data_IF_296935874533
#
_entry.id   IF_296935874533
#
_cell.length_a   1.000
_cell.length_b   1.000
_cell.length_c   1.000
_cell.angle_alpha   90.00
_cell.angle_beta   90.00
_cell.angle_gamma   90.00
#
_symmetry.space_group_name_H-M   'P 1'
#
loop_
_entity.id
_entity.type
_entity.pdbx_description
1 polymer ?
#
# COMPACT_ATOMS: atom_id res chain seq x y z
N UNK A 1 -7.11 27.44 -2.01
CA UNK A 1 -7.01 27.57 -0.89
C UNK A 1 -6.86 25.71 -1.15
N UNK A 2 -5.82 25.48 -0.54
CA UNK A 2 -5.06 23.97 -1.28
C UNK A 2 -5.77 22.84 0.27
N UNK A 3 -6.28 21.93 -0.23
CA UNK A 3 -7.51 21.14 0.70
C UNK A 3 -6.34 20.48 1.71
N UNK A 4 -6.34 20.54 2.87
CA UNK A 4 -5.54 19.34 3.82
C UNK A 4 -6.15 17.38 3.24
N UNK A 5 -5.00 17.05 3.18
CA UNK A 5 -5.04 15.69 2.47
C UNK A 5 -4.39 14.52 3.49
N UNK A 6 -4.72 13.39 3.52
CA UNK A 6 -3.87 12.44 4.35
C UNK A 6 -4.07 11.58 3.11
N UNK A 7 -3.04 11.03 3.22
CA UNK A 7 -2.27 9.95 1.97
C UNK A 7 -1.71 8.29 3.36
N UNK A 8 -2.68 7.50 2.87
CA UNK A 8 -2.14 6.25 3.59
C UNK A 8 -1.24 5.07 3.02
N UNK A 9 -0.33 4.41 3.62
CA UNK A 9 -0.15 2.98 2.64
C UNK A 9 -1.26 2.19 2.77
N UNK A 10 -1.15 1.13 2.69
CA UNK A 10 -2.23 -0.11 2.42
C UNK A 10 -1.21 -1.59 3.67
N UNK A 11 -0.12 -2.27 3.02
CA UNK A 11 0.29 -2.98 3.93
C UNK A 11 0.87 -2.44 4.98
N UNK A 12 0.76 -2.92 6.65
CA UNK A 12 0.79 -2.75 7.62
C UNK A 12 0.07 -1.86 8.46
N UNK A 13 -1.03 -1.25 7.15
CA UNK A 13 -1.62 0.10 8.27
C UNK A 13 -2.73 0.16 7.59
N UNK A 14 -3.46 0.11 6.48
CA UNK A 14 -5.40 -0.58 6.38
C UNK A 14 -5.32 -1.86 5.80
N UNK A 15 -3.99 -2.59 6.16
CA UNK A 15 -4.29 -4.22 5.89
C UNK A 15 -3.12 -4.76 6.89
N UNK A 16 -3.57 -5.82 7.94
CA UNK A 16 -2.79 -6.00 8.45
C UNK A 16 -2.10 -7.76 7.96
N UNK A 17 -0.81 -7.49 7.63
CA UNK A 17 -0.03 -8.58 6.95
C UNK A 17 0.52 -9.59 8.35
N UNK A 18 -0.54 -11.14 8.06
CA UNK A 18 -0.24 -12.01 9.07
C UNK A 18 1.64 -12.45 8.65
N UNK A 19 2.04 -12.58 9.58
CA UNK A 19 3.58 -13.77 9.25
C UNK A 19 2.73 -15.08 9.28
N UNK A 20 2.71 -15.66 8.00
CA UNK A 20 2.18 -16.84 7.79
C UNK A 20 3.22 -18.03 7.84
N UNK A 21 4.22 -18.09 7.55
CA UNK A 21 5.77 -18.47 7.15
C UNK A 21 5.41 -19.39 6.28
N UNK A 22 4.71 -19.17 4.65
CA UNK A 22 4.18 -19.72 3.63
C UNK A 22 5.60 -20.20 2.62
N UNK A 23 6.79 -19.62 3.20
CA UNK A 23 8.06 -18.70 2.28
C UNK A 23 8.78 -20.90 2.47
N UNK A 24 8.95 -20.91 3.99
CA UNK A 24 9.50 -21.53 4.89
C UNK A 24 8.85 -22.87 4.36
N UNK A 25 7.23 -23.04 4.76
CA UNK A 25 6.83 -24.20 4.63
C UNK A 25 6.78 -24.48 2.92
N UNK A 26 7.29 -23.87 1.83
CA UNK A 26 7.11 -24.43 0.60
C UNK A 26 8.85 -24.68 0.43
N UNK A 27 9.82 -23.89 1.08
CA UNK A 27 11.39 -24.63 0.91
C UNK A 27 11.40 -26.24 1.51
N UNK A 28 10.62 -26.44 2.95
CA UNK A 28 10.02 -27.36 3.10
C UNK A 28 10.32 -28.71 2.36
N UNK A 29 8.44 -28.32 1.71
CA UNK A 29 8.08 -28.95 0.92
C UNK A 29 9.18 -29.45 -0.26
N UNK A 30 10.15 -28.36 -1.30
CA UNK A 30 10.63 -28.65 -2.01
C UNK A 30 12.09 -29.13 -1.49
N UNK A 31 12.17 -29.82 -0.68
CA UNK A 31 13.53 -29.80 -0.12
C UNK A 31 14.47 -29.19 -0.01
N UNK A 32 14.48 -27.75 0.17
CA UNK A 32 15.31 -26.86 -0.40
C UNK A 32 16.07 -26.22 0.82
N UNK A 33 17.40 -25.35 0.66
CA UNK A 33 17.79 -24.73 2.14
C UNK A 33 16.49 -23.49 2.15
N UNK A 34 16.90 -22.71 3.72
CA UNK A 34 15.90 -21.68 4.32
C UNK A 34 16.65 -20.59 3.03
N UNK A 35 15.73 -19.84 2.89
CA UNK A 35 15.73 -18.20 1.84
C UNK A 35 16.28 -18.92 0.69
N UNK A 36 16.29 -20.02 -0.03
CA UNK A 36 16.21 -20.48 -1.27
C UNK A 36 15.46 -19.55 -2.35
N UNK A 37 14.00 -19.59 -2.17
CA UNK A 37 13.26 -18.78 -2.26
C UNK A 37 13.30 -17.89 -2.70
N UNK A 38 13.59 -17.00 -1.21
CA UNK A 38 13.75 -15.53 -1.78
C UNK A 38 15.21 -15.10 -2.54
N UNK A 39 15.70 -15.88 -2.87
CA UNK A 39 17.14 -15.78 -3.31
C UNK A 39 17.41 -16.00 -5.06
N UNK A 40 15.97 -16.84 -5.12
CA UNK A 40 15.84 -17.94 -6.43
C UNK A 40 14.88 -16.67 -7.20
N UNK A 41 13.97 -15.77 -6.15
CA UNK A 41 12.57 -14.96 -6.37
C UNK A 41 13.05 -14.15 -6.81
N UNK A 42 14.12 -13.12 -6.39
CA UNK A 42 14.20 -12.04 -5.93
C UNK A 42 13.97 -10.93 -7.20
N UNK A 43 14.76 -10.95 -8.17
CA UNK A 43 14.48 -10.27 -9.66
C UNK A 43 13.18 -10.26 -10.43
N UNK A 44 12.46 -11.05 -9.63
CA UNK A 44 11.03 -11.55 -10.57
C UNK A 44 10.33 -10.67 -8.78
N UNK A 45 10.15 -10.86 -8.27
CA UNK A 45 9.48 -9.60 -7.31
C UNK A 45 9.60 -8.23 -6.99
N UNK A 46 11.54 -8.09 -7.07
CA UNK A 46 11.17 -6.66 -7.99
C UNK A 46 10.76 -6.12 -9.45
N UNK A 47 10.35 -7.59 -10.13
CA UNK A 47 10.16 -6.74 -11.51
C UNK A 47 8.34 -6.64 -11.42
N UNK A 48 7.90 -7.61 -10.27
CA UNK A 48 6.44 -7.40 -10.30
C UNK A 48 6.09 -6.20 -9.40
N UNK A 49 6.97 -6.63 -8.16
CA UNK A 49 6.60 -4.69 -7.60
C UNK A 49 6.56 -3.52 -8.45
N UNK A 50 7.41 -3.39 -9.54
CA UNK A 50 7.53 -2.03 -10.05
C UNK A 50 7.04 -2.51 -11.78
N UNK A 51 5.71 -3.62 -11.83
CA UNK A 51 4.97 -3.64 -13.02
C UNK A 51 6.12 -3.51 -14.32
N UNK A 52 7.64 -3.80 -14.10
CA UNK A 52 8.25 -4.64 -15.59
C UNK A 52 7.72 -6.10 -16.20
N UNK A 53 7.25 -6.53 -14.95
CA UNK A 53 6.84 -7.54 -15.86
C UNK A 53 4.94 -8.01 -14.84
N UNK A 54 4.28 -8.85 -16.34
CA UNK A 54 2.99 -9.19 -15.48
C UNK A 54 2.91 -10.48 -14.79
N UNK A 55 1.65 -10.59 -14.03
CA UNK A 55 1.43 -11.64 -13.46
C UNK A 55 1.46 -12.85 -13.84
N UNK A 56 0.53 -13.26 -15.19
CA UNK A 56 1.47 -14.36 -16.23
C UNK A 56 2.73 -14.62 -16.06
N UNK A 57 3.52 -13.80 -16.33
CA UNK A 57 5.87 -13.98 -16.89
C UNK A 57 5.85 -14.77 -15.31
N UNK A 58 5.28 -13.39 -13.99
CA UNK A 58 5.63 -14.04 -12.54
C UNK A 58 5.13 -15.44 -12.35
N UNK A 59 4.06 -16.25 -13.01
CA UNK A 59 3.99 -17.27 -12.59
C UNK A 59 4.56 -18.54 -13.64
N UNK A 60 5.09 -18.03 -14.80
CA UNK A 60 6.63 -18.61 -15.82
C UNK A 60 7.66 -19.04 -14.79
N UNK A 61 7.72 -17.64 -14.22
CA UNK A 61 8.61 -17.71 -13.78
C UNK A 61 9.04 -18.43 -12.18
N UNK A 62 7.67 -18.47 -11.82
CA UNK A 62 7.49 -19.26 -10.17
C UNK A 62 7.92 -21.05 -10.46
N UNK A 63 7.02 -21.38 -12.16
CA UNK A 63 7.65 -22.82 -12.54
C UNK A 63 8.49 -23.21 -12.49
N UNK A 64 9.40 -22.19 -13.56
CA UNK A 64 10.86 -22.22 -13.88
C UNK A 64 11.84 -22.75 -13.12
N UNK A 65 11.79 -21.34 -12.32
CA UNK A 65 13.02 -21.28 -10.98
C UNK A 65 12.68 -22.04 -9.79
N UNK A 66 11.22 -22.72 -9.18
CA UNK A 66 11.36 -23.83 -8.19
C UNK A 66 11.24 -24.66 -9.23
N UNK A 67 10.90 -25.61 -10.38
CA UNK A 67 10.65 -26.53 -10.53
C UNK A 67 9.08 -26.91 -10.45
N UNK A 68 8.21 -26.28 -10.47
CA UNK A 68 6.42 -26.52 -10.00
C UNK A 68 5.78 -26.22 -11.53
N UNK A 69 4.68 -27.71 -10.82
CA UNK A 69 4.09 -27.74 -12.17
C UNK A 69 2.79 -26.83 -11.92
N UNK A 70 1.79 -26.82 -13.05
CA UNK A 70 1.04 -25.76 -13.16
C UNK A 70 0.05 -25.48 -12.12
N UNK A 71 -0.74 -26.88 -11.10
CA UNK A 71 -1.44 -26.75 -10.03
C UNK A 71 -0.35 -26.10 -8.57
N UNK A 72 0.81 -26.66 -8.64
CA UNK A 72 1.66 -26.09 -7.49
C UNK A 72 2.20 -24.38 -7.51
N UNK A 73 2.17 -24.53 -8.68
CA UNK A 73 2.10 -22.24 -9.08
C UNK A 73 0.79 -21.79 -8.74
N UNK A 74 -0.29 -22.64 -8.88
CA UNK A 74 -1.42 -21.42 -8.58
C UNK A 74 -1.32 -21.97 -6.97
N UNK A 75 -1.11 -23.02 -6.22
CA UNK A 75 -1.11 -22.91 -4.93
C UNK A 75 -0.24 -22.06 -4.09
N UNK A 76 1.19 -22.09 -4.98
CA UNK A 76 2.23 -21.33 -4.20
C UNK A 76 1.48 -19.72 -4.07
N UNK A 77 0.90 -18.72 -5.52
CA UNK A 77 0.91 -17.74 -6.01
C UNK A 77 -0.68 -17.51 -4.59
N UNK A 78 -1.37 -18.29 -4.53
CA UNK A 78 -2.19 -18.14 -3.55
C UNK A 78 -2.19 -18.53 -1.81
N UNK A 79 -0.64 -18.72 -1.73
CA UNK A 79 -0.45 -18.81 -0.21
C UNK A 79 0.16 -17.30 -0.57
N UNK A 80 0.94 -17.02 -1.46
CA UNK A 80 2.01 -15.76 -1.39
C UNK A 80 0.29 -14.57 -1.22
N UNK A 81 -0.73 -14.58 -2.30
CA UNK A 81 -1.63 -13.48 -1.91
C UNK A 81 -2.75 -14.02 -0.40
N UNK A 82 -2.76 -14.77 0.61
CA UNK A 82 -2.87 -15.46 1.58
C UNK A 82 -2.20 -14.39 2.31
N UNK A 83 -1.32 -14.14 2.70
CA UNK A 83 -0.27 -13.21 3.25
C UNK A 83 -0.24 -11.64 3.35
N UNK A 84 -0.17 -11.66 1.49
CA UNK A 84 0.20 -10.09 1.33
C UNK A 84 -1.73 -9.49 1.58
N UNK A 85 -2.70 -10.10 1.17
CA UNK A 85 -4.03 -9.44 1.26
C UNK A 85 -4.05 -9.58 3.04
N UNK A 86 -3.82 -10.39 3.65
CA UNK A 86 -4.17 -9.99 5.31
C UNK A 86 -5.47 -9.88 5.85
N UNK A 87 -5.67 -9.11 6.50
CA UNK A 87 -7.19 -9.07 6.61
C UNK A 87 -7.56 -7.55 6.89
N UNK A 88 -8.36 -6.62 7.02
CA UNK A 88 -8.35 -5.18 7.24
C UNK A 88 -8.31 -4.66 8.48
N UNK A 89 -7.76 -3.62 8.42
CA UNK A 89 -7.79 -2.43 9.58
C UNK A 89 -9.04 -2.24 10.11
N UNK A 90 -10.07 -2.89 10.49
CA UNK A 90 -11.20 -2.13 10.52
C UNK A 90 -11.74 -0.93 10.90
N UNK A 91 -11.14 -0.84 11.89
CA UNK A 91 -10.64 0.81 12.74
C UNK A 91 -10.68 2.01 12.19
N UNK A 92 -9.41 2.03 11.82
CA UNK A 92 -8.47 2.76 11.03
C UNK A 92 -9.78 3.06 9.60
N UNK A 93 -9.95 1.88 8.97
CA UNK A 93 -10.63 2.13 7.77
C UNK A 93 -12.00 2.95 8.18
N UNK A 94 -12.50 2.54 9.55
CA UNK A 94 -13.92 2.95 9.69
C UNK A 94 -13.61 4.49 9.80
N UNK A 95 -12.62 4.71 10.62
CA UNK A 95 -12.34 6.71 10.63
C UNK A 95 -11.75 6.85 9.35
N UNK A 96 -11.31 6.32 8.63
CA UNK A 96 -10.80 7.70 7.58
C UNK A 96 -12.31 7.41 6.57
N UNK A 97 -13.08 6.42 6.65
CA UNK A 97 -14.76 6.48 5.94
C UNK A 97 -15.57 7.54 6.36
N UNK A 98 -15.29 7.79 7.61
CA UNK A 98 -15.96 9.33 8.19
C UNK A 98 -15.38 10.38 7.78
N UNK A 99 -14.04 10.32 7.53
CA UNK A 99 -13.59 11.65 7.02
C UNK A 99 -13.89 11.88 5.47
N UNK A 100 -14.63 11.61 4.60
CA UNK A 100 -15.16 11.78 3.17
C UNK A 100 -15.42 12.95 3.32
N UNK A 101 -15.18 13.86 2.01
CA UNK A 101 -15.75 14.94 1.70
C UNK A 101 -15.08 16.35 2.82
N UNK A 102 -14.18 15.99 4.15
CA UNK A 102 -13.85 17.06 5.12
C UNK A 102 -12.19 17.12 4.55
N UNK A 103 -11.78 16.47 3.88
CA UNK A 103 -10.67 16.50 3.21
C UNK A 103 -10.13 15.57 2.28
N UNK A 104 -9.20 15.85 1.46
CA UNK A 104 -8.41 15.17 0.34
C UNK A 104 -8.10 13.68 0.85
N UNK A 105 -8.28 12.37 0.46
CA UNK A 105 -7.85 11.28 1.14
C UNK A 105 -7.21 10.24 -0.40
N UNK A 106 -6.22 9.89 0.05
CA UNK A 106 -5.22 9.29 -0.80
C UNK A 106 -4.91 7.92 -0.45
N UNK A 107 -4.14 7.07 -0.92
CA UNK A 107 -3.43 5.69 -0.67
C UNK A 107 -2.09 5.69 -1.69
N UNK A 108 -0.68 5.49 -1.64
CA UNK A 108 0.32 5.09 -2.02
C UNK A 108 1.01 3.75 -1.71
N UNK A 109 0.91 2.60 -2.32
CA UNK A 109 1.43 1.37 -1.65
C UNK A 109 2.53 0.93 -3.07
N UNK A 110 3.94 0.07 -1.85
CA UNK A 110 4.45 -0.65 -2.61
C UNK A 110 3.73 -1.71 -2.66
N UNK A 111 3.44 -2.39 -3.99
CA UNK A 111 2.74 -3.11 -3.99
C UNK A 111 2.61 -4.31 -5.58
N UNK A 112 2.03 -5.01 -5.25
CA UNK A 112 2.97 -5.85 -6.80
C UNK A 112 1.19 -6.42 -7.90
N UNK A 113 2.01 -7.13 -8.89
CA UNK A 113 1.27 -7.18 -10.18
C UNK A 113 0.14 -7.65 -10.01
N UNK A 114 -0.83 -7.27 -9.92
CA UNK A 114 -2.61 -8.14 -9.83
C UNK A 114 -2.89 -8.02 -8.31
N UNK A 115 -2.23 -6.78 -7.57
CA UNK A 115 -2.73 -6.62 -6.27
C UNK A 115 -4.14 -5.37 -6.31
N UNK A 116 -4.16 -4.60 -6.97
CA UNK A 116 -5.18 -3.69 -7.47
C UNK A 116 -6.29 -4.23 -8.05
N UNK A 117 -6.83 -5.54 -8.68
CA UNK A 117 -7.79 -6.27 -8.42
C UNK A 117 -8.22 -6.96 -7.13
N UNK A 118 -7.45 -7.29 -6.72
CA UNK A 118 -7.65 -8.26 -5.63
C UNK A 118 -8.56 -7.20 -4.58
N UNK A 119 -7.50 -6.76 -4.19
CA UNK A 119 -7.65 -5.26 -3.04
C UNK A 119 -8.81 -4.31 -3.06
N UNK A 120 -9.19 -4.43 -4.65
CA UNK A 120 -10.19 -3.31 -5.11
C UNK A 120 -12.09 -4.66 -4.91
N UNK A 121 -11.16 -5.97 -5.35
CA UNK A 121 -12.59 -7.09 -4.58
C UNK A 121 -12.91 -7.33 -3.50
N UNK A 122 -11.72 -7.42 -2.14
CA UNK A 122 -11.93 -7.76 -1.03
C UNK A 122 -12.35 -6.42 -0.59
N UNK A 123 -11.26 -5.44 -0.55
CA UNK A 123 -11.18 -4.54 0.45
C UNK A 123 -11.83 -2.52 -0.13
N UNK A 124 -12.61 -2.80 -1.38
CA UNK A 124 -13.35 -1.48 -1.92
C UNK A 124 -12.35 -0.75 -1.37
N UNK A 125 -10.84 -0.18 -1.95
CA UNK A 125 -10.39 0.94 -1.38
C UNK A 125 -10.75 1.88 -2.52
N UNK A 126 -11.24 1.59 -3.28
CA UNK A 126 -11.35 2.52 -4.75
C UNK A 126 -12.72 3.59 -4.31
N UNK A 127 -13.43 2.56 -3.10
CA UNK A 127 -14.60 3.86 -2.49
C UNK A 127 -14.35 4.57 -1.45
N UNK A 128 -13.17 4.17 -0.76
CA UNK A 128 -12.53 4.59 0.56
C UNK A 128 -11.91 6.30 0.49
N UNK A 129 -10.93 6.29 -0.87
CA UNK A 129 -10.03 7.26 -1.30
C UNK A 129 -10.45 7.78 -2.25
N UNK A 130 -10.10 9.20 -2.88
CA UNK A 130 -10.29 9.96 -3.87
C UNK A 130 -9.15 8.91 -4.76
N UNK A 131 -7.90 8.88 -4.76
CA UNK A 131 -6.98 8.59 -5.60
C UNK A 131 -5.84 7.19 -4.90
N UNK A 132 -5.51 6.09 -5.98
CA UNK A 132 -4.74 5.39 -5.12
C UNK A 132 -3.35 4.95 -6.49
N UNK A 133 -2.94 4.97 -5.48
CA UNK A 133 -1.19 5.22 -6.56
C UNK A 133 -0.47 3.74 -5.65
N UNK A 134 -0.25 2.84 -7.11
CA UNK A 134 0.26 1.42 -6.65
C UNK A 134 1.34 1.55 -7.50
N UNK A 135 2.49 0.93 -6.90
CA UNK A 135 4.09 1.15 -7.43
C UNK A 135 4.34 0.47 -8.30
N UNK A 136 3.57 -0.89 -8.75
CA UNK A 136 3.64 -1.61 -9.95
C UNK A 136 2.88 -1.06 -11.31
N UNK A 137 2.21 0.05 -11.43
CA UNK A 137 1.34 0.38 -12.15
C UNK A 137 2.08 1.72 -12.25
N UNK A 138 2.90 2.32 -11.49
CA UNK A 138 3.86 4.21 -11.78
C UNK A 138 4.84 3.86 -12.42
N UNK A 139 5.65 2.71 -12.18
CA UNK A 139 7.10 2.05 -12.17
C UNK A 139 8.13 2.28 -11.34
N UNK A 140 7.72 2.70 -9.96
CA UNK A 140 8.20 3.45 -8.76
C UNK A 140 7.60 2.64 -7.31
N UNK A 141 8.89 2.31 -6.44
CA UNK A 141 8.44 2.37 -5.26
C UNK A 141 8.74 3.78 -4.04
N UNK A 142 8.22 3.62 -3.05
CA UNK A 142 9.02 4.22 -1.88
C UNK A 142 9.99 3.54 -1.14
N UNK A 143 10.96 4.28 -0.92
CA UNK A 143 10.95 6.30 -0.62
C UNK A 143 11.63 6.35 -1.64
N UNK A 144 11.15 6.04 -3.69
CA UNK A 144 11.68 6.72 -4.25
C UNK A 144 11.01 8.05 -4.06
N UNK A 145 11.09 9.45 -4.43
CA UNK A 145 10.58 10.37 -4.43
C UNK A 145 9.27 10.81 -5.76
N UNK A 146 9.45 10.17 -6.70
CA UNK A 146 8.43 9.99 -7.63
C UNK A 146 7.30 9.44 -7.30
N UNK A 147 7.19 8.50 -6.39
CA UNK A 147 6.07 7.83 -6.32
C UNK A 147 5.27 8.89 -4.76
N UNK A 148 5.68 9.75 -3.77
CA UNK A 148 5.43 10.61 -3.26
C UNK A 148 4.76 12.13 -4.48
N UNK A 149 5.47 12.25 -5.71
CA UNK A 149 4.99 13.07 -6.17
C UNK A 149 3.86 12.71 -7.23
N UNK A 150 4.02 11.68 -7.79
CA UNK A 150 3.04 10.93 -7.78
C UNK A 150 1.26 11.01 -6.99
N UNK A 151 1.39 10.48 -6.05
CA UNK A 151 0.26 10.96 -4.71
C UNK A 151 -0.28 12.04 -4.63
N UNK A 152 0.39 12.88 -4.68
CA UNK A 152 -0.06 14.17 -4.57
C UNK A 152 -0.06 15.34 -6.07
N UNK A 153 0.02 14.40 -7.13
CA UNK A 153 -0.72 15.07 -7.93
C UNK A 153 -1.51 14.80 -9.09
N UNK A 154 -1.94 12.88 -8.53
CA UNK A 154 -3.08 12.82 -8.39
C UNK A 154 -4.32 13.12 -7.83
N UNK A 155 -3.79 13.39 -6.43
CA UNK A 155 -4.81 14.12 -5.42
C UNK A 155 -5.20 15.65 -6.04
N UNK A 156 -4.05 16.27 -6.62
CA UNK A 156 -3.99 17.42 -6.93
C UNK A 156 -3.70 18.49 -5.60
N UNK A 157 -3.13 18.40 -4.97
CA UNK A 157 -2.56 19.06 -3.85
C UNK A 157 -1.21 18.96 -3.88
N UNK A 158 -0.33 20.08 -3.05
CA UNK A 158 0.80 20.13 -2.53
C UNK A 158 1.00 19.20 -1.45
N UNK A 159 3.04 18.80 -1.29
CA UNK A 159 3.30 18.10 -0.41
C UNK A 159 2.91 18.56 0.94
N UNK A 160 3.28 19.86 1.39
CA UNK A 160 3.01 20.37 2.91
C UNK A 160 1.25 20.55 3.02
N UNK A 161 0.46 19.92 2.50
CA UNK A 161 -0.86 19.92 2.46
C UNK A 161 -1.17 18.66 3.35
N UNK A 162 -0.58 17.73 2.71
CA UNK A 162 -0.11 15.92 3.21
C UNK A 162 0.24 15.52 4.41
N UNK A 163 -0.44 15.10 5.29
CA UNK A 163 -0.44 14.08 6.07
C UNK A 163 0.26 12.41 5.54
N UNK A 164 1.32 12.02 5.37
CA UNK A 164 1.29 10.70 4.84
C UNK A 164 1.62 9.40 6.27
N UNK A 165 0.63 8.41 5.93
CA UNK A 165 0.98 7.77 7.01
C UNK A 165 1.48 5.97 6.59
N UNK A 166 2.67 5.59 7.21
CA UNK A 166 3.17 4.62 7.04
C UNK A 166 4.50 3.72 8.21
N UNK A 167 3.80 2.45 7.66
CA UNK A 167 4.40 1.55 8.84
C UNK A 167 6.43 1.64 8.76
N UNK A 168 6.85 1.88 7.67
CA UNK A 168 7.87 1.87 7.49
C UNK A 168 8.84 3.42 8.08
N UNK A 169 10.19 3.49 8.61
CA UNK A 169 10.55 4.65 9.18
C UNK A 169 11.06 5.29 7.93
N UNK A 170 11.69 3.93 7.12
CA UNK A 170 12.33 4.77 5.71
C UNK A 170 11.60 5.64 4.89
N UNK A 171 10.39 5.53 4.71
CA UNK A 171 9.05 5.67 3.93
C UNK A 171 8.96 7.13 4.12
N UNK A 172 8.63 7.62 5.66
CA UNK A 172 8.41 8.26 6.42
C UNK A 172 9.08 9.12 6.12
N UNK A 173 10.42 8.68 6.80
CA UNK A 173 11.93 10.12 6.51
C UNK A 173 11.70 10.87 4.71
N UNK A 174 11.49 10.05 4.12
CA UNK A 174 11.00 10.06 2.43
C UNK A 174 10.31 10.97 2.04
N UNK A 175 9.14 10.88 2.88
CA UNK A 175 7.72 11.74 2.85
C UNK A 175 7.88 13.13 3.15
N UNK A 176 8.79 13.21 4.26
CA UNK A 176 9.39 14.33 5.08
C UNK A 176 10.38 15.02 4.03
N UNK A 177 11.16 14.25 3.80
CA UNK A 177 12.12 14.92 2.82
C UNK A 177 11.43 15.52 1.54
N UNK A 178 10.03 15.00 0.86
CA UNK A 178 9.13 15.44 -0.05
C UNK A 178 8.30 16.65 0.64
N UNK A 179 8.44 17.19 1.83
CA UNK A 179 7.62 18.32 1.92
C UNK A 179 6.98 18.11 2.75
N UNK A 180 6.05 16.96 2.50
CA UNK A 180 5.13 16.11 3.47
C UNK A 180 5.04 15.90 4.80
N UNK A 181 3.66 16.39 6.10
CA UNK A 181 3.92 16.02 7.46
C UNK A 181 3.64 14.09 7.26
N UNK A 182 4.71 13.90 7.85
CA UNK A 182 4.56 12.18 7.95
C UNK A 182 4.14 11.56 9.66
N UNK A 183 3.62 10.52 9.68
CA UNK A 183 3.35 9.42 10.69
C UNK A 183 3.65 8.51 10.61
N UNK A 184 4.85 7.70 11.10
CA UNK A 184 5.22 6.19 11.69
C UNK A 184 4.16 5.82 12.19
N UNK A 185 3.11 5.01 11.36
CA UNK A 185 2.06 4.26 12.11
C UNK A 185 2.41 3.11 13.32
N UNK A 186 2.10 3.12 14.04
CA UNK A 186 2.45 2.12 15.20
C UNK A 186 0.84 1.14 15.76
N UNK A 187 -0.13 2.40 15.91
CA UNK A 187 -1.75 1.65 16.45
C UNK A 187 -2.52 2.99 16.10
N UNK A 188 -3.86 2.42 16.15
CA UNK A 188 -4.88 3.31 15.66
C UNK A 188 -5.13 4.05 16.40
N UNK A 189 -5.29 4.47 17.60
CA UNK A 189 -4.93 5.58 18.66
C UNK A 189 -4.13 7.02 18.42
N UNK A 190 -2.96 6.06 18.17
CA UNK A 190 -2.23 7.24 18.05
C UNK A 190 -2.29 7.87 16.50
N UNK A 191 -2.51 7.10 15.47
CA UNK A 191 -2.75 7.28 14.54
C UNK A 191 -3.80 8.23 14.16
N UNK A 192 -5.09 8.05 14.71
CA UNK A 192 -6.28 8.53 14.14
C UNK A 192 -5.87 9.59 15.40
N UNK A 193 -5.56 10.05 16.53
CA UNK A 193 -5.22 11.63 17.33
C UNK A 193 -4.25 12.40 15.92
N UNK A 194 -3.42 12.05 15.22
CA UNK A 194 -2.62 12.70 14.57
C UNK A 194 -2.56 12.85 13.42
N UNK A 195 -4.30 11.90 12.73
CA UNK A 195 -4.74 12.78 11.61
C UNK A 195 -5.80 14.10 12.34
N UNK A 196 -6.49 13.48 13.60
CA UNK A 196 -6.99 14.57 13.61
C UNK A 196 -6.39 16.21 13.55
N UNK A 197 -5.37 15.76 14.49
CA UNK A 197 -4.30 17.42 14.95
C UNK A 197 -3.95 17.82 13.52
N UNK A 198 -3.74 16.94 12.44
CA UNK A 198 -3.13 17.05 11.07
C UNK A 198 -4.33 18.24 10.62
N UNK A 199 -5.74 17.75 10.77
CA UNK A 199 -7.25 18.13 9.69
C UNK A 199 -7.31 20.12 10.94
N UNK A 200 -7.61 19.70 12.23
CA UNK A 200 -7.38 21.08 12.29
C UNK A 200 -6.77 22.03 12.62
N UNK A 201 -5.29 21.69 12.17
CA UNK A 201 -4.34 22.81 12.17
C UNK A 201 -4.55 22.92 10.24
N UNK A 202 -4.72 22.60 9.76
CA UNK A 202 -5.08 23.10 8.36
C UNK A 202 -6.41 23.82 7.97
N UNK A 203 -6.26 24.58 6.78
CA UNK A 203 -7.48 25.50 6.56
C UNK A 203 -8.95 24.92 6.60
N UNK A 204 -9.59 25.39 7.00
CA UNK A 204 -11.10 24.67 7.09
C UNK A 204 -11.88 24.92 5.69
N UNK A 205 -11.87 23.95 4.84
CA UNK A 205 -13.12 23.59 3.92
C UNK A 205 -14.31 24.80 4.22
N UNK A 206 -14.64 25.62 3.62
CA UNK A 206 -15.71 26.20 4.02
C UNK A 206 -16.89 25.73 3.61
N UNK A 207 -17.64 25.14 5.20
CA UNK A 207 -18.82 24.31 4.59
C UNK A 207 -20.04 25.16 3.22
N UNK A 208 -20.70 24.33 2.68
CA UNK A 208 -22.17 24.91 1.83
C UNK A 208 -22.23 26.13 2.82
N UNK A 209 -22.53 27.47 2.24
CA UNK A 209 -23.20 28.12 2.60
C UNK A 209 -24.83 28.28 2.61
N UNK A 210 -25.70 28.08 3.35
CA UNK A 210 -27.20 28.18 3.68
C UNK A 210 -27.76 28.77 2.91
N UNK A 211 -27.91 28.63 1.77
CA UNK A 211 -29.16 29.27 0.41
C UNK A 211 -29.86 30.08 1.79
N UNK A 212 -30.19 30.93 1.78
CA UNK A 212 -30.98 31.93 2.50
C UNK A 212 -32.13 31.82 1.97
#
# INVERSE_FOLDING_TARGET
MTATCVILDIGGVLEITPATGWVQRWEETLELPLGTVHERMRDVWQAGSVGSISEPEVHEQVAARLGLDAPQVEAFMADLWAEYLGTPNEELIAYVRGLRGSCGLGILSNSFVGARERETALYRFDELVEHIVYSHEIGVEKPDPRAFEAACAGLEVRPESCLFIDDFAVNVEAAQAAGMQAHLFEDNARTITRIAAHLDAGPRVAGPVPLG
#
